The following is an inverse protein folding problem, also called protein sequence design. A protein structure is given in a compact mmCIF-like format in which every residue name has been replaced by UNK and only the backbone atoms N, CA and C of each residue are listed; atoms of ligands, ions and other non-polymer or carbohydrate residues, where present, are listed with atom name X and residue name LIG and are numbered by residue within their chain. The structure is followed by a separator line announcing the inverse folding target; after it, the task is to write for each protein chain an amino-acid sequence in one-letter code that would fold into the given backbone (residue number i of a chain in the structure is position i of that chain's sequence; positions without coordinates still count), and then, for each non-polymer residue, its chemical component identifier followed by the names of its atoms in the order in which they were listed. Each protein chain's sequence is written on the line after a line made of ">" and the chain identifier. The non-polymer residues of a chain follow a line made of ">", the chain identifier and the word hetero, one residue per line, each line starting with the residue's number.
data_IF_252282784584
#
_entry.id   IF_252282784584
#
_cell.length_a   1.000
_cell.length_b   1.000
_cell.length_c   1.000
_cell.angle_alpha   90.00
_cell.angle_beta   90.00
_cell.angle_gamma   90.00
#
_symmetry.space_group_name_H-M   'P 1'
#
loop_
_entity.id
_entity.type
_entity.pdbx_description
1 polymer ?
#
# COMPACT_ATOMS: atom_id res chain seq x y z
N UNK A 1 -18.49 21.34 -36.95
CA UNK A 1 -18.44 20.28 -36.83
C UNK A 1 -19.47 19.85 -35.57
N UNK A 2 -20.56 19.24 -35.67
CA UNK A 2 -21.21 18.68 -34.80
C UNK A 2 -20.36 17.28 -34.09
N UNK A 3 -20.19 17.26 -32.89
CA UNK A 3 -19.75 15.90 -32.01
C UNK A 3 -21.10 15.23 -32.10
N UNK A 4 -20.88 13.75 -33.02
CA UNK A 4 -21.84 12.67 -32.48
C UNK A 4 -21.82 12.19 -30.97
N UNK A 5 -23.12 11.98 -31.06
CA UNK A 5 -23.93 11.55 -29.37
C UNK A 5 -22.43 10.26 -29.03
N UNK A 6 -21.69 10.47 -27.92
CA UNK A 6 -20.81 9.30 -27.44
C UNK A 6 -21.74 7.78 -27.44
N UNK A 7 -20.93 6.94 -28.17
CA UNK A 7 -21.93 5.55 -27.83
C UNK A 7 -22.63 5.06 -26.74
N UNK A 8 -23.45 4.15 -26.56
CA UNK A 8 -23.47 3.84 -25.34
C UNK A 8 -22.10 2.99 -25.40
N UNK A 9 -22.14 2.14 -23.85
CA UNK A 9 -21.04 1.61 -23.65
C UNK A 9 -21.05 0.34 -24.64
N UNK A 10 -22.23 -0.48 -24.54
CA UNK A 10 -22.46 -1.38 -25.53
C UNK A 10 -22.34 -1.40 -27.18
N UNK A 11 -22.26 -0.25 -27.40
CA UNK A 11 -22.26 -0.06 -29.47
C UNK A 11 -20.69 -0.12 -29.33
N UNK A 12 -20.27 0.92 -27.83
CA UNK A 12 -18.27 1.05 -28.24
C UNK A 12 -18.01 -0.28 -27.99
N UNK A 13 -18.61 -1.28 -27.15
CA UNK A 13 -17.58 -2.70 -27.17
C UNK A 13 -18.15 -3.42 -28.55
N UNK A 14 -19.17 -3.57 -29.30
CA UNK A 14 -19.26 -4.19 -30.53
C UNK A 14 -18.24 -3.66 -31.73
N UNK A 15 -18.11 -2.17 -31.56
CA UNK A 15 -17.38 -1.05 -32.42
C UNK A 15 -16.37 -1.22 -32.45
N UNK A 16 -15.50 -1.76 -31.38
CA UNK A 16 -13.92 -1.89 -30.92
C UNK A 16 -13.51 -3.25 -31.94
N UNK A 17 -13.98 -4.11 -32.52
CA UNK A 17 -13.62 -5.09 -33.42
C UNK A 17 -13.55 -4.52 -35.02
N UNK A 18 -14.02 -3.29 -35.12
CA UNK A 18 -14.50 -3.25 -36.46
C UNK A 18 -13.21 -2.76 -37.39
N UNK A 19 -13.25 -3.23 -38.38
CA UNK A 19 -11.95 -3.14 -38.92
C UNK A 19 -11.68 -1.52 -39.94
N UNK A 20 -13.02 -0.73 -39.67
CA UNK A 20 -12.95 0.67 -39.66
C UNK A 20 -12.15 1.01 -38.58
N UNK A 21 -11.14 2.00 -38.50
CA UNK A 21 -10.30 2.32 -37.73
C UNK A 21 -10.30 3.74 -37.17
N UNK A 22 -11.09 4.19 -37.81
CA UNK A 22 -12.01 5.75 -37.10
C UNK A 22 -13.06 5.15 -36.20
N UNK A 23 -14.35 4.34 -36.82
CA UNK A 23 -15.10 3.71 -35.79
C UNK A 23 -14.63 2.87 -34.61
N UNK A 24 -13.48 1.97 -34.92
CA UNK A 24 -12.77 1.59 -33.68
C UNK A 24 -12.18 2.31 -32.47
N UNK A 25 -11.41 3.60 -33.39
CA UNK A 25 -10.99 4.75 -31.84
C UNK A 25 -12.10 5.39 -31.63
N UNK A 26 -12.89 5.91 -32.15
CA UNK A 26 -14.16 6.16 -31.33
C UNK A 26 -14.73 5.62 -30.41
N UNK A 27 -14.89 4.23 -30.78
CA UNK A 27 -15.62 3.14 -29.16
C UNK A 27 -14.18 3.15 -28.24
N UNK A 28 -13.20 3.02 -29.05
CA UNK A 28 -11.85 2.73 -28.00
C UNK A 28 -11.74 4.13 -26.99
N UNK A 29 -11.67 5.09 -27.26
CA UNK A 29 -12.01 6.35 -26.63
C UNK A 29 -13.23 6.37 -25.37
N UNK A 30 -14.10 6.15 -25.43
CA UNK A 30 -15.31 5.62 -24.78
C UNK A 30 -15.20 4.79 -23.90
N UNK A 31 -14.48 3.50 -24.16
CA UNK A 31 -14.50 2.32 -23.31
C UNK A 31 -13.08 3.15 -22.41
N UNK A 32 -12.47 4.18 -22.83
CA UNK A 32 -11.47 4.30 -22.35
C UNK A 32 -12.01 4.86 -20.82
N UNK A 33 -12.70 5.91 -21.54
CA UNK A 33 -13.13 7.19 -20.18
C UNK A 33 -14.28 6.61 -19.49
N UNK A 34 -14.96 5.36 -20.27
CA UNK A 34 -15.69 4.81 -18.57
C UNK A 34 -15.08 3.57 -18.44
N UNK A 35 -14.31 3.22 -18.02
CA UNK A 35 -13.44 2.31 -17.45
C UNK A 35 -12.33 2.56 -16.70
N UNK A 36 -11.80 3.80 -17.08
CA UNK A 36 -10.30 4.25 -16.14
C UNK A 36 -10.77 4.86 -14.88
N UNK A 37 -11.79 5.28 -14.19
CA UNK A 37 -11.88 5.69 -13.20
C UNK A 37 -12.43 4.21 -12.61
N UNK A 38 -13.05 3.31 -12.55
CA UNK A 38 -13.33 1.85 -12.40
C UNK A 38 -12.03 0.91 -12.30
N UNK A 39 -11.11 1.02 -13.14
CA UNK A 39 -9.65 0.61 -13.09
C UNK A 39 -8.71 1.32 -11.87
N UNK A 40 -8.68 2.47 -12.06
CA UNK A 40 -8.04 2.96 -11.28
C UNK A 40 -8.34 2.83 -9.41
N UNK A 41 -9.65 3.09 -9.31
CA UNK A 41 -10.54 2.38 -7.97
C UNK A 41 -10.00 0.55 -7.84
N UNK A 42 -9.46 0.20 -8.71
CA UNK A 42 -9.46 -1.79 -8.52
C UNK A 42 -7.77 -1.17 -8.15
N UNK A 43 -7.20 -0.52 -9.01
CA UNK A 43 -5.49 -0.65 -8.50
C UNK A 43 -5.17 0.09 -7.53
N UNK A 44 -6.09 1.09 -6.88
CA UNK A 44 -5.41 1.36 -5.57
C UNK A 44 -5.73 0.35 -4.13
N UNK A 45 -5.73 -1.09 -4.30
CA UNK A 45 -5.42 -1.83 -3.39
C UNK A 45 -3.81 -2.31 -3.51
N UNK A 46 -3.46 -2.41 -4.63
CA UNK A 46 -2.12 -3.11 -4.95
C UNK A 46 -1.18 -1.55 -5.20
N UNK A 47 -1.28 -0.83 -5.80
CA UNK A 47 -0.35 0.35 -6.26
C UNK A 47 -1.16 1.56 -5.71
N UNK A 48 -0.13 2.34 -4.77
CA UNK A 48 -0.73 3.74 -3.75
C UNK A 48 -0.29 4.60 -4.50
N UNK A 49 1.05 4.67 -5.56
CA UNK A 49 1.23 5.51 -6.36
C UNK A 49 0.50 5.85 -7.69
N UNK A 50 -0.19 7.20 -7.64
CA UNK A 50 -1.20 7.61 -9.44
C UNK A 50 -0.07 7.29 -10.23
N UNK A 51 0.71 7.72 -10.09
CA UNK A 51 1.70 7.13 -11.54
C UNK A 51 1.67 5.96 -12.23
N UNK A 52 2.16 5.38 -11.30
CA UNK A 52 2.43 3.50 -11.51
C UNK A 52 0.75 3.36 -12.00
N UNK A 53 -0.13 3.60 -10.96
CA UNK A 53 -1.48 3.18 -11.87
C UNK A 53 -1.75 3.45 -12.71
N UNK A 54 -1.68 5.13 -12.93
CA UNK A 54 -1.60 5.14 -14.59
C UNK A 54 -1.13 4.74 -16.07
N UNK A 55 -0.07 4.45 -15.48
CA UNK A 55 1.43 3.89 -16.52
C UNK A 55 0.79 1.98 -16.58
N UNK A 56 0.09 1.83 -15.38
CA UNK A 56 -0.85 0.51 -15.47
C UNK A 56 -1.92 0.24 -16.15
N UNK A 57 -2.83 1.40 -15.97
CA UNK A 57 -3.99 1.58 -17.00
C UNK A 57 -3.24 1.82 -18.33
N UNK A 58 -2.52 2.51 -18.65
CA UNK A 58 -2.03 2.48 -20.01
C UNK A 58 -1.85 0.96 -20.69
N UNK A 59 -0.94 0.56 -20.06
CA UNK A 59 -0.16 -0.43 -20.44
C UNK A 59 -0.94 -1.55 -20.66
N UNK A 60 -2.12 -1.37 -19.78
CA UNK A 60 -3.51 -2.60 -19.65
C UNK A 60 -4.25 -2.00 -21.27
N UNK A 61 -4.72 -0.91 -21.47
CA UNK A 61 -5.43 -0.49 -22.50
C UNK A 61 -4.64 -0.68 -23.92
N UNK A 62 -3.27 -0.49 -24.10
CA UNK A 62 -2.31 -0.93 -25.06
C UNK A 62 -2.01 -2.67 -25.46
N UNK A 63 -2.37 -3.42 -24.54
CA UNK A 63 -2.67 -4.37 -24.79
C UNK A 63 -3.99 -5.28 -25.06
N UNK A 64 -4.98 -4.27 -24.70
CA UNK A 64 -6.10 -4.38 -25.45
C UNK A 64 -6.58 -4.60 -26.58
N UNK A 65 -5.89 -2.82 -26.79
CA UNK A 65 -5.90 -2.58 -28.00
C UNK A 65 -5.34 -3.43 -29.12
N UNK A 66 -4.28 -3.97 -28.90
CA UNK A 66 -3.45 -4.89 -29.84
C UNK A 66 -4.19 -6.58 -29.97
N UNK A 67 -5.21 -6.59 -29.12
CA UNK A 67 -6.16 -7.76 -28.69
C UNK A 67 -7.10 -7.62 -29.52
N UNK A 68 -7.83 -6.28 -29.90
CA UNK A 68 -9.28 -6.30 -30.20
C UNK A 68 -9.79 -7.16 -31.53
N UNK A 69 -9.43 -7.33 -32.22
CA UNK A 69 -9.50 -8.17 -33.54
C UNK A 69 -10.26 -9.57 -32.82
N UNK A 70 -9.70 -10.13 -31.59
CA UNK A 70 -9.90 -11.19 -31.31
C UNK A 70 -10.95 -11.19 -30.19
N UNK A 71 -11.06 -9.58 -29.42
CA UNK A 71 -12.14 -9.61 -28.51
C UNK A 71 -13.70 -9.73 -28.89
N UNK A 72 -14.36 -10.67 -28.55
CA UNK A 72 -16.12 -11.26 -28.61
C UNK A 72 -16.40 -10.61 -27.18
N UNK A 73 -17.56 -9.28 -27.80
CA UNK A 73 -18.72 -9.02 -26.81
C UNK A 73 -19.59 -10.02 -26.14
N UNK A 74 -19.33 -9.80 -24.87
CA UNK A 74 -19.81 -10.63 -23.48
C UNK A 74 -20.84 -10.33 -22.93
N UNK A 75 -21.03 -8.58 -22.96
CA UNK A 75 -21.37 -7.89 -22.29
C UNK A 75 -20.48 -6.71 -21.15
N UNK A 76 -21.49 -5.97 -20.30
CA UNK A 76 -20.42 -4.98 -19.95
C UNK A 76 -19.64 -5.38 -18.44
N UNK A 77 -20.52 -6.34 -17.84
CA UNK A 77 -19.58 -7.23 -16.69
C UNK A 77 -18.37 -7.51 -16.90
N UNK A 78 -19.01 -8.34 -17.93
CA UNK A 78 -17.78 -9.60 -18.86
C UNK A 78 -15.96 -8.43 -19.18
N UNK A 79 -16.85 -7.65 -19.62
CA UNK A 79 -15.39 -6.49 -19.95
C UNK A 79 -14.44 -5.99 -18.93
N UNK A 80 -15.70 -5.46 -17.99
CA UNK A 80 -15.23 -5.02 -16.48
C UNK A 80 -13.82 -6.21 -15.43
N UNK A 81 -14.76 -7.44 -15.92
CA UNK A 81 -13.53 -8.39 -15.65
C UNK A 81 -12.48 -9.09 -16.33
N UNK A 82 -12.40 -8.60 -17.54
CA UNK A 82 -11.45 -8.93 -18.63
C UNK A 82 -10.46 -7.79 -18.57
N UNK A 83 -11.04 -6.37 -18.75
CA UNK A 83 -10.18 -5.03 -18.02
C UNK A 83 -9.16 -5.76 -16.58
N UNK A 84 -10.39 -5.94 -15.17
CA UNK A 84 -9.47 -5.90 -14.22
C UNK A 84 -8.21 -7.29 -14.44
N UNK A 85 -8.28 -8.56 -14.70
CA UNK A 85 -7.89 -9.32 -15.73
C UNK A 85 -6.20 -9.19 -15.79
N UNK A 86 -6.75 -8.03 -16.80
CA UNK A 86 -5.19 -7.65 -18.03
C UNK A 86 -4.68 -6.18 -16.91
N UNK A 87 -5.11 -5.58 -16.37
CA UNK A 87 -4.86 -4.39 -15.57
C UNK A 87 -3.92 -4.98 -14.81
N UNK A 88 -4.62 -6.49 -13.67
CA UNK A 88 -3.84 -6.88 -12.77
C UNK A 88 -2.29 -8.04 -13.18
N UNK A 89 -2.16 -8.13 -14.50
CA UNK A 89 -1.24 -8.78 -15.01
C UNK A 89 0.13 -7.65 -15.23
N UNK A 90 -0.86 -6.44 -15.66
CA UNK A 90 0.24 -5.27 -16.12
C UNK A 90 0.97 -4.77 -14.79
N UNK A 91 -0.02 -4.80 -13.59
CA UNK A 91 0.20 -4.50 -12.61
C UNK A 91 1.16 -5.74 -11.92
N UNK A 92 1.54 -6.59 -11.96
CA UNK A 92 2.26 -7.66 -11.85
C UNK A 92 3.61 -7.60 -12.66
N UNK A 93 3.75 -7.25 -13.73
CA UNK A 93 4.81 -6.99 -14.89
C UNK A 93 5.55 -6.12 -14.55
N UNK A 94 4.36 -4.68 -13.91
CA UNK A 94 5.36 -3.47 -13.42
C UNK A 94 5.99 -3.55 -12.05
N UNK A 95 5.43 -4.44 -11.11
CA UNK A 95 6.29 -5.09 -10.01
C UNK A 95 7.33 -5.42 -10.00
N UNK A 96 7.72 -7.04 -11.27
CA UNK A 96 8.71 -7.90 -11.43
C UNK A 96 9.42 -6.54 -11.56
N UNK A 97 9.34 -5.62 -12.73
CA UNK A 97 10.11 -4.57 -12.94
C UNK A 97 10.87 -3.62 -12.07
N UNK A 98 9.93 -3.17 -10.94
CA UNK A 98 10.30 -2.76 -9.70
C UNK A 98 11.49 -3.62 -9.15
N UNK A 99 11.13 -5.25 -8.84
CA UNK A 99 12.14 -5.58 -7.90
C UNK A 99 13.25 -5.74 -8.59
N UNK A 100 13.24 -6.39 -10.14
CA UNK A 100 14.18 -6.38 -11.29
C UNK A 100 15.35 -5.21 -10.56
N UNK A 101 14.35 -3.64 -11.01
CA UNK A 101 15.49 -2.38 -11.12
C UNK A 101 15.97 -2.13 -9.13
N UNK A 102 15.52 -2.81 -8.67
CA UNK A 102 15.76 -2.63 -6.93
C UNK A 102 17.23 -3.94 -6.73
N UNK A 103 17.00 -4.78 -7.35
CA UNK A 103 17.97 -5.53 -7.10
C UNK A 103 19.54 -5.44 -8.19
N UNK A 104 19.31 -3.92 -8.69
CA UNK A 104 20.03 -3.40 -9.48
C UNK A 104 20.92 -4.25 -10.39
N UNK A 105 20.13 -5.31 -11.55
CA UNK A 105 20.67 -6.00 -12.43
C UNK A 105 21.70 -5.08 -13.71
N UNK A 106 21.96 -4.37 -13.72
CA UNK A 106 23.26 -3.50 -13.91
C UNK A 106 24.21 -3.68 -13.59
N UNK A 107 24.49 -4.08 -12.11
CA UNK A 107 25.73 -4.07 -11.09
C UNK A 107 25.62 -5.72 -11.08
N UNK A 108 25.19 -6.74 -11.29
CA UNK A 108 24.97 -7.93 -11.07
C UNK A 108 25.73 -8.42 -12.19
N UNK A 109 26.63 -9.35 -11.70
CA UNK A 109 27.42 -10.36 -12.27
C UNK A 109 26.57 -11.55 -12.88
N UNK A 110 27.12 -11.15 -14.43
CA UNK A 110 26.36 -12.11 -15.50
C UNK A 110 25.52 -13.76 -14.79
N UNK A 111 26.80 -14.56 -13.91
CA UNK A 111 26.02 -15.26 -13.26
C UNK A 111 25.45 -15.34 -12.12
N UNK A 112 24.81 -14.21 -11.56
CA UNK A 112 23.52 -14.21 -10.71
C UNK A 112 22.53 -13.69 -11.41
N UNK A 113 22.16 -13.34 -12.23
CA UNK A 113 21.24 -12.63 -13.40
C UNK A 113 20.32 -13.94 -13.16
N UNK A 114 20.54 -15.33 -13.18
CA UNK A 114 19.38 -16.20 -13.28
C UNK A 114 18.39 -16.55 -11.52
N UNK A 115 19.77 -16.06 -10.82
CA UNK A 115 19.31 -16.24 -9.04
C UNK A 115 18.51 -14.84 -9.16
N UNK A 116 18.80 -13.77 -9.61
CA UNK A 116 17.88 -12.95 -9.24
C UNK A 116 16.05 -12.74 -9.63
N UNK A 117 16.35 -13.52 -11.44
CA UNK A 117 15.08 -13.51 -11.95
C UNK A 117 14.12 -14.52 -11.47
N UNK A 118 14.78 -15.35 -10.89
CA UNK A 118 14.08 -16.91 -9.89
C UNK A 118 13.65 -15.75 -8.49
N UNK A 119 13.80 -15.41 -8.30
CA UNK A 119 13.30 -14.15 -6.79
C UNK A 119 12.19 -13.22 -7.20
N UNK A 120 12.65 -12.41 -8.53
CA UNK A 120 11.45 -11.72 -8.65
C UNK A 120 10.10 -12.36 -9.26
N UNK A 121 10.21 -14.15 -9.75
CA UNK A 121 9.16 -14.76 -9.91
C UNK A 121 8.63 -15.30 -8.66
N UNK A 122 9.37 -15.45 -7.95
CA UNK A 122 8.61 -16.40 -6.92
C UNK A 122 7.87 -15.00 -6.19
N UNK A 123 8.53 -13.85 -5.65
CA UNK A 123 7.45 -12.61 -5.18
C UNK A 123 6.67 -12.51 -6.11
N UNK A 124 6.75 -12.52 -7.14
CA UNK A 124 5.19 -12.06 -8.43
C UNK A 124 4.68 -13.47 -7.85
N UNK A 125 4.66 -14.31 -8.17
CA UNK A 125 3.85 -15.56 -7.31
C UNK A 125 3.58 -15.51 -6.30
N UNK A 126 3.48 -15.04 -5.56
CA UNK A 126 2.95 -14.72 -4.10
C UNK A 126 2.22 -13.50 -3.73
N UNK A 127 2.45 -12.57 -4.83
CA UNK A 127 1.73 -11.55 -4.80
C UNK A 127 0.32 -12.11 -5.43
N UNK A 128 0.45 -12.86 -6.90
CA UNK A 128 -0.20 -13.72 -7.60
C UNK A 128 -1.47 -14.60 -6.58
N UNK A 129 -0.61 -15.11 -5.63
CA UNK A 129 -1.63 -15.69 -4.80
C UNK A 129 -2.30 -14.74 -3.65
N UNK A 130 -1.83 -13.84 -3.57
CA UNK A 130 -2.54 -12.47 -2.17
C UNK A 130 -2.09 -13.39 -1.24
N UNK A 131 -0.22 -13.65 -1.32
CA UNK A 131 0.18 -14.32 0.52
C UNK A 131 1.35 -13.88 0.48
N UNK A 132 1.86 -12.95 -0.02
CA UNK A 132 3.41 -11.97 -0.29
C UNK A 132 3.21 -11.38 0.96
N UNK A 133 2.59 -10.74 1.31
CA UNK A 133 2.16 -9.79 3.00
C UNK A 133 1.73 -10.78 4.07
N UNK A 134 1.11 -11.38 3.53
CA UNK A 134 0.87 -12.70 4.85
C UNK A 134 2.06 -13.42 5.19
N UNK A 135 3.08 -13.86 4.52
CA UNK A 135 4.22 -14.17 4.31
C UNK A 135 5.44 -13.29 5.43
N UNK A 136 5.03 -12.53 4.74
CA UNK A 136 6.00 -10.74 5.61
C UNK A 136 5.54 -11.14 6.75
N UNK A 137 4.06 -10.82 7.14
CA UNK A 137 3.73 -10.68 8.73
C UNK A 137 4.02 -12.14 9.68
N UNK A 138 4.22 -13.20 8.83
CA UNK A 138 4.58 -14.40 9.68
C UNK A 138 5.73 -13.98 10.07
N UNK A 139 7.08 -14.09 8.38
CA UNK A 139 8.68 -13.94 8.79
C UNK A 139 8.78 -13.03 9.88
N UNK A 140 8.52 -11.78 10.08
CA UNK A 140 8.88 -10.21 10.75
C UNK A 140 8.41 -9.91 11.34
N UNK A 141 6.86 -10.39 11.81
CA UNK A 141 6.29 -9.58 12.77
C UNK A 141 6.51 -11.51 14.08
N UNK A 142 6.50 -12.37 13.26
CA UNK A 142 6.27 -13.51 14.26
C UNK A 142 5.00 -14.53 14.18
N UNK A 143 3.87 -13.85 13.57
CA UNK A 143 2.76 -14.69 13.05
C UNK A 143 3.02 -16.32 13.10
N UNK A 144 1.90 -16.85 13.49
CA UNK A 144 2.23 -18.70 13.62
C UNK A 144 1.74 -18.81 12.14
N UNK A 145 2.41 -19.65 11.99
CA UNK A 145 2.69 -19.76 10.46
C UNK A 145 1.43 -21.19 9.96
N UNK A 146 1.03 -22.06 11.19
CA UNK A 146 0.14 -22.46 10.91
C UNK A 146 -1.42 -22.11 10.90
N UNK A 147 -1.37 -20.73 10.99
CA UNK A 147 -2.56 -20.02 11.07
C UNK A 147 -3.26 -20.01 10.07
N UNK A 148 -3.99 -19.46 9.09
CA UNK A 148 -4.88 -19.25 8.36
C UNK A 148 -4.77 -17.86 8.51
N UNK A 149 -5.09 -16.85 7.27
CA UNK A 149 -4.78 -15.08 7.08
C UNK A 149 -6.49 -14.94 8.27
N UNK A 150 -7.05 -15.81 8.01
CA UNK A 150 -8.34 -15.72 9.57
C UNK A 150 -8.10 -15.26 10.44
N UNK A 151 -7.46 -16.77 10.97
CA UNK A 151 -6.74 -16.72 12.56
C UNK A 151 -6.01 -15.63 12.84
N UNK A 152 -5.14 -15.04 12.16
CA UNK A 152 -4.09 -13.74 12.52
C UNK A 152 -5.34 -12.34 12.22
N UNK A 153 -6.15 -12.52 11.24
CA UNK A 153 -7.15 -11.33 11.40
C UNK A 153 -7.98 -11.22 13.09
N UNK A 154 -8.31 -12.74 13.62
CA UNK A 154 -9.49 -12.77 14.37
C UNK A 154 -8.47 -12.19 15.60
N UNK A 155 -7.25 -12.77 15.70
CA UNK A 155 -6.13 -12.45 16.71
C UNK A 155 -6.05 -10.89 16.91
N UNK A 156 -5.72 -10.01 15.47
CA UNK A 156 -5.77 -8.67 15.77
C UNK A 156 -7.04 -8.04 15.80
N UNK A 157 -7.77 -8.35 15.61
CA UNK A 157 -9.34 -7.70 16.18
C UNK A 157 -9.50 -8.05 18.02
N UNK A 158 -9.51 -9.00 18.22
CA UNK A 158 -9.20 -8.91 19.84
C UNK A 158 -7.86 -8.11 20.46
N UNK A 159 -6.84 -8.44 19.79
CA UNK A 159 -5.82 -6.86 20.78
C UNK A 159 -6.38 -5.94 20.16
N UNK A 160 -7.11 -5.30 19.43
CA UNK A 160 -8.02 -4.22 19.06
C UNK A 160 -8.90 -3.44 19.86
N UNK A 161 -10.00 -4.70 19.95
CA UNK A 161 -10.65 -4.40 21.10
C UNK A 161 -10.14 -4.70 22.67
N UNK A 162 -8.98 -5.72 22.76
CA UNK A 162 -8.61 -5.01 24.23
C UNK A 162 -7.75 -3.92 24.81
N UNK A 163 -6.79 -3.27 23.57
CA UNK A 163 -5.64 -2.66 23.74
C UNK A 163 -6.21 -1.35 23.24
N UNK A 164 -6.71 -1.12 22.59
CA UNK A 164 -7.25 0.28 21.55
C UNK A 164 -8.86 0.57 22.05
N UNK A 165 -9.71 -0.35 22.14
CA UNK A 165 -11.27 -0.29 23.10
C UNK A 165 -11.23 -0.09 24.09
N UNK A 166 -10.44 -1.05 25.21
CA UNK A 166 -10.62 -1.56 26.53
C UNK A 166 -11.55 -2.32 26.77
N UNK A 167 -12.08 -3.21 25.64
CA UNK A 167 -13.12 -4.39 26.02
C UNK A 167 -12.87 -4.89 27.31
N UNK A 168 -13.27 -5.51 27.89
CA UNK A 168 -13.82 -6.40 29.02
C UNK A 168 -13.59 -7.89 28.22
N UNK A 169 -12.68 -8.14 28.73
CA UNK A 169 -12.42 -10.32 27.74
C UNK A 169 -13.98 -10.61 27.54
N UNK A 170 -14.91 -10.58 28.43
CA UNK A 170 -16.54 -11.15 28.50
C UNK A 170 -16.98 -10.90 26.88
N UNK A 171 -16.97 -9.28 26.91
CA UNK A 171 -17.33 -8.35 25.91
C UNK A 171 -16.44 -8.67 25.08
N UNK A 172 -15.46 -9.06 24.27
CA UNK A 172 -14.33 -9.22 23.42
C UNK A 172 -14.86 -11.09 23.26
N UNK A 173 -15.19 -12.07 23.84
CA UNK A 173 -15.66 -13.40 23.75
C UNK A 173 -17.02 -13.08 23.10
N UNK A 174 -18.11 -12.23 23.46
CA UNK A 174 -19.26 -12.14 23.05
C UNK A 174 -19.52 -11.62 21.67
N UNK A 175 -18.29 -10.42 20.91
CA UNK A 175 -18.52 -9.71 20.02
C UNK A 175 -17.73 -10.70 18.74
N UNK A 176 -16.33 -11.22 19.41
CA UNK A 176 -16.35 -12.45 18.31
C UNK A 176 -17.06 -13.76 18.23
N UNK A 177 -18.23 -14.00 19.15
CA UNK A 177 -19.26 -15.08 18.96
C UNK A 177 -20.23 -14.67 17.80
N UNK A 178 -20.58 -13.40 17.79
CA UNK A 178 -21.44 -12.91 16.99
C UNK A 178 -20.98 -13.09 15.47
N UNK A 179 -19.86 -13.57 15.59
CA UNK A 179 -18.97 -13.87 14.32
C UNK A 179 -18.76 -15.35 14.06
N UNK A 180 -19.36 -15.81 14.69
CA UNK A 180 -19.06 -17.36 14.51
C UNK A 180 -17.84 -17.71 15.44
N UNK A 181 -17.23 -16.97 16.45
CA UNK A 181 -15.93 -17.21 17.06
C UNK A 181 -16.24 -17.71 18.21
N UNK A 182 -15.69 -19.08 18.57
CA UNK A 182 -16.38 -19.36 19.72
C UNK A 182 -14.57 -19.85 20.55
N UNK A 183 -14.02 -19.28 21.23
CA UNK A 183 -12.60 -19.13 21.64
C UNK A 183 -13.27 -18.58 23.41
N UNK A 184 -11.94 -19.64 24.05
CA UNK A 184 -12.23 -19.72 25.56
C UNK A 184 -11.25 -18.17 26.05
N UNK A 185 -11.35 -17.87 27.00
CA UNK A 185 -10.63 -17.22 28.23
C UNK A 185 -9.05 -17.23 27.91
N UNK A 186 -8.73 -18.50 27.77
CA UNK A 186 -7.30 -18.61 28.15
C UNK A 186 -6.85 -19.22 27.04
N UNK A 187 -7.28 -19.12 25.67
CA UNK A 187 -6.84 -18.87 23.99
C UNK A 187 -6.66 -17.70 23.73
N UNK A 188 -8.00 -16.75 24.36
CA UNK A 188 -7.51 -15.32 24.15
C UNK A 188 -6.05 -14.50 25.15
N UNK A 189 -6.26 -14.88 25.98
CA UNK A 189 -5.12 -14.23 27.33
C UNK A 189 -3.84 -14.93 26.86
N UNK A 190 -3.79 -15.77 25.81
CA UNK A 190 -2.64 -16.35 24.92
C UNK A 190 -2.38 -15.51 23.66
N UNK A 191 -3.60 -15.49 22.81
CA UNK A 191 -3.32 -14.77 21.81
C UNK A 191 -2.80 -12.95 22.18
N UNK A 192 -3.42 -12.36 23.09
CA UNK A 192 -3.06 -10.90 23.81
C UNK A 192 -1.57 -10.50 24.47
N UNK A 193 -1.21 -12.01 24.46
CA UNK A 193 0.10 -11.55 25.40
C UNK A 193 1.20 -12.28 24.14
N UNK A 194 0.56 -13.05 23.13
CA UNK A 194 1.54 -13.33 22.33
C UNK A 194 2.07 -12.07 21.29
N UNK A 195 3.71 -12.01 21.21
CA UNK A 195 4.13 -10.91 20.79
C UNK A 195 4.36 -10.93 19.46
N UNK A 196 4.32 -11.60 18.51
CA UNK A 196 3.61 -11.48 17.33
C UNK A 196 2.34 -11.08 16.72
N UNK A 197 1.51 -11.33 18.05
CA UNK A 197 -0.17 -10.46 17.57
C UNK A 197 0.04 -9.04 17.76
N UNK A 198 0.83 -8.57 19.17
CA UNK A 198 1.49 -7.42 19.79
C UNK A 198 2.18 -6.10 18.50
N UNK A 199 3.00 -6.93 17.37
CA UNK A 199 4.06 -6.31 16.80
C UNK A 199 2.90 -5.81 15.77
N UNK A 200 1.53 -7.23 15.21
CA UNK A 200 0.52 -6.80 13.87
C UNK A 200 0.28 -6.01 14.43
N UNK A 201 -0.82 -5.99 15.72
CA UNK A 201 -1.41 -4.53 16.49
C UNK A 201 -0.54 -3.05 16.01
N UNK A 202 0.86 -2.97 16.73
CA UNK A 202 1.42 -1.37 16.19
C UNK A 202 1.70 -1.46 15.03
N UNK A 203 1.89 -2.72 13.89
CA UNK A 203 2.53 -2.62 12.97
C UNK A 203 1.20 -2.11 12.06
N UNK A 204 -0.24 -2.35 12.04
CA UNK A 204 -1.23 -1.76 11.77
C UNK A 204 -1.80 -0.55 12.48
N UNK A 205 -1.05 0.44 13.00
CA UNK A 205 -1.34 1.44 13.67
C UNK A 205 -0.38 2.63 13.41
N UNK A 206 1.02 2.04 13.53
CA UNK A 206 1.73 3.20 12.73
C UNK A 206 2.37 3.01 11.59
N UNK A 207 2.11 2.41 10.72
CA UNK A 207 1.89 2.75 9.06
C UNK A 207 0.78 3.65 8.75
N UNK A 208 1.34 4.02 7.99
CA UNK A 208 0.59 5.47 7.19
C UNK A 208 0.71 5.34 5.61
N UNK A 209 0.39 4.88 5.13
CA UNK A 209 0.07 4.74 3.69
C UNK A 209 0.50 6.33 2.89
N UNK A 210 0.70 6.58 2.02
CA UNK A 210 1.06 7.88 1.37
C UNK A 210 0.10 8.63 1.42
N UNK A 211 -1.20 7.94 0.89
CA UNK A 211 -3.01 8.55 0.84
C UNK A 211 -3.07 9.10 2.34
N UNK A 212 -2.97 8.22 3.60
CA UNK A 212 -3.65 8.05 4.75
C UNK A 212 -2.94 9.21 5.62
N UNK A 213 -1.18 9.35 5.13
CA UNK A 213 -0.79 10.64 5.80
C UNK A 213 -0.79 11.85 5.39
N UNK A 214 -0.80 11.68 3.83
CA UNK A 214 -1.39 12.79 3.68
C UNK A 214 -3.24 13.89 3.96
N UNK A 215 -3.35 12.30 3.86
CA UNK A 215 -5.27 12.69 5.07
C UNK A 215 -5.47 13.15 6.27
N UNK A 216 -3.74 12.75 6.76
CA UNK A 216 -3.96 13.20 8.56
C UNK A 216 -3.22 14.60 8.32
N UNK A 217 -2.03 14.88 7.85
CA UNK A 217 -1.99 16.20 8.18
C UNK A 217 -2.64 17.19 7.43
N UNK A 218 -3.62 16.79 6.25
CA UNK A 218 -4.73 17.81 6.06
C UNK A 218 -5.88 17.73 6.84
N UNK A 219 -6.12 17.13 8.41
CA UNK A 219 -6.87 16.96 9.40
C UNK A 219 -8.34 16.33 8.73
N UNK A 220 -8.36 15.65 7.72
CA UNK A 220 -9.52 15.03 7.13
C UNK A 220 -9.56 13.60 7.88
N UNK A 221 -11.08 13.13 7.60
CA UNK A 221 -11.81 12.48 9.20
C UNK A 221 -11.50 11.04 8.77
N UNK A 222 -10.98 10.49 9.92
CA UNK A 222 -10.40 9.16 9.71
C UNK A 222 -11.40 8.12 8.78
N UNK A 223 -12.25 7.72 8.89
CA UNK A 223 -13.22 6.69 8.31
C UNK A 223 -14.10 7.67 6.91
N UNK A 224 -13.64 8.51 6.85
CA UNK A 224 -13.59 9.08 5.19
C UNK A 224 -13.01 9.78 4.54
N UNK A 225 -11.45 9.79 4.75
CA UNK A 225 -10.58 10.76 4.24
C UNK A 225 -10.44 10.39 2.62
N UNK A 226 -10.38 9.19 2.33
CA UNK A 226 -10.51 8.67 0.94
C UNK A 226 -10.93 9.36 0.13
N UNK A 227 -12.38 9.54 -0.17
CA UNK A 227 -13.29 10.29 -1.24
C UNK A 227 -13.32 11.84 -0.79
N UNK A 228 -12.33 12.60 0.12
CA UNK A 228 -12.15 13.79 0.81
C UNK A 228 -10.71 14.32 0.14
N UNK A 229 -9.80 13.35 0.02
CA UNK A 229 -8.80 13.54 -0.31
C UNK A 229 -8.76 13.60 -1.80
N UNK A 230 -9.54 12.81 -2.53
CA UNK A 230 -9.67 13.24 -3.47
C UNK A 230 -9.99 14.40 -4.53
N UNK A 231 -11.07 14.92 -3.47
CA UNK A 231 -11.75 16.08 -3.82
C UNK A 231 -10.68 17.08 -3.71
N UNK A 232 -10.07 16.74 -2.54
CA UNK A 232 -9.11 18.17 -2.06
C UNK A 232 -8.04 18.30 -3.36
N UNK A 233 -7.51 17.26 -3.94
CA UNK A 233 -6.64 17.12 -5.02
C UNK A 233 -7.22 17.57 -6.25
N UNK A 234 -8.46 17.66 -6.37
CA UNK A 234 -9.28 18.01 -8.32
C UNK A 234 -9.28 19.60 -7.40
N UNK A 235 -9.53 20.25 -6.49
CA UNK A 235 -9.64 21.76 -6.15
C UNK A 235 -8.08 22.42 -6.58
N UNK A 236 -7.07 22.08 -6.25
CA UNK A 236 -6.05 22.28 -6.79
C UNK A 236 -5.63 22.58 -7.93
N UNK A 237 -6.25 21.78 -9.17
CA UNK A 237 -6.71 22.06 -10.31
C UNK A 237 -7.06 22.91 -10.93
N UNK A 238 -8.08 23.95 -9.80
CA UNK A 238 -9.18 24.76 -9.92
C UNK A 238 -7.87 26.02 -10.11
N UNK A 239 -8.54 27.57 -10.29
CA UNK A 239 -7.78 28.59 -10.16
C UNK A 239 -8.39 29.08 -8.76
N UNK A 240 -7.78 29.83 -7.73
CA UNK A 240 -7.34 29.91 -6.43
C UNK A 240 -9.29 30.70 -6.05
N UNK A 241 -9.97 31.30 -7.05
CA UNK A 241 -11.08 31.91 -6.84
C UNK A 241 -12.17 31.13 -7.08
N UNK A 242 -12.32 29.52 -7.35
CA UNK A 242 -12.87 28.56 -7.06
C UNK A 242 -12.77 27.45 -6.40
N UNK A 243 -11.68 28.03 -5.64
CA UNK A 243 -11.08 26.98 -4.30
C UNK A 243 -12.06 27.04 -3.12
N UNK A 244 -12.50 26.18 -2.30
CA UNK A 244 -12.97 26.09 -1.56
C UNK A 244 -12.20 26.46 -0.38
N UNK A 245 -12.80 26.76 1.31
CA UNK A 245 -12.10 26.86 2.24
C UNK A 245 -10.73 25.66 2.44
N UNK A 246 -9.21 25.62 2.46
CA UNK A 246 -8.39 24.54 2.59
C UNK A 246 -8.91 23.97 3.95
N UNK A 247 -8.53 22.41 3.74
CA UNK A 247 -8.91 21.74 5.16
C UNK A 247 -8.15 22.00 6.13
N UNK A 248 -7.75 21.42 7.05
CA UNK A 248 -7.21 21.94 8.42
C UNK A 248 -5.55 22.18 7.97
N UNK A 249 -4.99 22.60 6.56
CA UNK A 249 -4.25 23.56 6.50
C UNK A 249 -4.09 25.03 6.41
N UNK A 250 -3.25 25.29 6.38
CA UNK A 250 -3.27 27.02 6.91
C UNK A 250 -3.49 27.89 5.35
N UNK A 251 -2.65 27.13 4.42
CA UNK A 251 -3.40 27.65 2.95
C UNK A 251 -3.23 26.37 1.84
N UNK A 252 -3.80 26.85 0.47
CA UNK A 252 -3.65 25.96 -0.67
C UNK A 252 -2.56 25.68 -1.04
N UNK A 253 -1.22 26.48 -0.59
CA UNK A 253 -0.08 26.01 -0.78
C UNK A 253 0.52 24.88 -0.44
N UNK A 254 -0.14 24.75 1.38
CA UNK A 254 0.67 24.07 2.22
C UNK A 254 -0.08 22.51 1.86
N UNK A 255 -1.53 23.00 1.44
CA UNK A 255 -2.18 21.63 0.91
C UNK A 255 -1.57 20.99 -0.31
N UNK A 256 -1.47 22.18 -1.34
CA UNK A 256 -0.43 21.57 -2.58
C UNK A 256 0.75 20.83 -1.88
N UNK A 257 1.94 21.45 -1.42
CA UNK A 257 2.66 20.58 -0.94
C UNK A 257 2.73 19.54 0.08
N UNK A 258 1.67 19.46 0.69
CA UNK A 258 0.89 18.36 1.34
C UNK A 258 0.45 16.93 0.40
N UNK A 259 0.43 17.08 -0.70
CA UNK A 259 -0.13 16.16 -1.83
C UNK A 259 1.01 16.01 -2.85
N UNK A 260 1.42 17.17 -3.32
CA UNK A 260 3.25 16.56 -3.66
C UNK A 260 3.96 15.55 -3.13
N UNK A 261 4.22 16.02 -1.67
CA UNK A 261 5.30 15.47 -0.61
C UNK A 261 5.03 14.32 -0.16
N UNK A 262 3.92 14.50 0.19
CA UNK A 262 3.44 13.26 0.81
C UNK A 262 2.30 12.27 0.00
N UNK A 263 1.25 12.49 -0.81
CA UNK A 263 0.48 11.65 -1.34
C UNK A 263 0.65 11.53 -2.63
N UNK A 264 1.89 11.89 -3.29
CA UNK A 264 2.53 11.37 -4.54
C UNK A 264 3.73 11.00 -4.21
N UNK A 265 4.57 11.72 -2.84
CA UNK A 265 6.18 10.90 -2.90
C UNK A 265 6.90 11.65 -3.70
N UNK A 266 6.72 13.30 -4.16
CA UNK A 266 7.98 13.50 -4.67
C UNK A 266 9.11 13.99 -3.55
N UNK A 267 9.79 14.11 -4.26
CA UNK A 267 11.28 14.56 -3.36
C UNK A 267 11.23 15.90 -3.31
N UNK A 268 11.90 16.60 -2.16
CA UNK A 268 11.77 18.33 -2.13
C UNK A 268 12.58 18.90 -3.02
N UNK A 269 13.46 18.22 -3.98
CA UNK A 269 14.57 18.69 -5.32
C UNK A 269 13.41 19.09 -6.33
N UNK A 270 12.74 18.03 -6.41
CA UNK A 270 11.72 17.79 -7.66
C UNK A 270 10.34 18.12 -7.33
N UNK A 271 9.97 18.60 -6.63
CA UNK A 271 8.84 19.98 -5.82
C UNK A 271 9.52 21.90 -6.53
N UNK A 272 10.92 21.82 -6.30
CA UNK A 272 11.45 23.21 -6.69
C UNK A 272 11.80 23.29 -7.87
N UNK A 273 11.32 21.77 -9.20
CA UNK A 273 11.53 21.75 -10.24
C UNK A 273 10.11 22.25 -10.73
N UNK A 274 9.13 22.08 -10.50
CA UNK A 274 7.75 21.95 -10.73
C UNK A 274 7.19 23.43 -11.12
N UNK A 275 7.16 23.86 -12.19
CA UNK A 275 6.45 25.19 -12.73
C UNK A 275 5.21 25.87 -11.93
N UNK A 276 4.77 24.92 -11.14
CA UNK A 276 3.32 25.35 -10.59
C UNK A 276 3.86 25.68 -8.83
N UNK A 277 5.17 25.39 -8.73
CA UNK A 277 5.45 25.46 -7.59
C UNK A 277 5.15 26.85 -6.51
N UNK A 278 4.38 27.15 -5.55
CA UNK A 278 4.45 28.34 -4.86
C UNK A 278 5.51 28.72 -3.76
N UNK A 279 6.34 27.62 -3.84
CA UNK A 279 7.83 27.71 -2.42
C UNK A 279 9.06 28.17 -3.32
N UNK A 280 10.04 29.13 -2.70
CA UNK A 280 11.55 29.14 -3.01
C UNK A 280 12.25 28.30 -1.94
N UNK A 281 13.51 27.77 -1.95
CA UNK A 281 13.90 26.88 -1.23
C UNK A 281 13.76 27.22 0.25
N UNK A 282 14.15 28.38 0.87
CA UNK A 282 14.03 28.44 1.99
C UNK A 282 12.42 28.45 2.39
N UNK A 283 11.56 28.71 2.01
CA UNK A 283 10.45 28.72 2.12
C UNK A 283 9.79 27.29 2.14
N UNK A 284 10.25 26.55 1.58
CA UNK A 284 9.56 25.26 1.46
C UNK A 284 10.37 24.29 2.05
N UNK A 285 11.70 24.65 2.83
CA UNK A 285 12.41 23.88 3.41
C UNK A 285 11.79 24.14 4.98
N UNK A 286 10.94 25.28 5.23
CA UNK A 286 10.62 25.92 6.96
C UNK A 286 9.08 25.08 6.75
N UNK A 287 8.54 25.02 5.31
CA UNK A 287 7.16 24.74 5.25
C UNK A 287 7.19 23.02 5.50
N UNK A 288 8.49 22.60 5.56
CA UNK A 288 8.73 20.98 5.74
C UNK A 288 8.99 20.74 6.77
N UNK A 289 9.77 21.38 7.70
CA UNK A 289 10.03 21.60 9.16
C UNK A 289 8.82 21.53 9.77
N UNK A 290 7.80 22.90 9.98
CA UNK A 290 6.58 22.64 10.01
C UNK A 290 5.62 21.20 10.01
N UNK A 291 6.06 20.73 8.90
CA UNK A 291 4.67 19.70 8.33
C UNK A 291 5.71 18.33 9.35
N UNK A 292 7.18 18.38 9.46
CA UNK A 292 7.97 17.22 9.95
C UNK A 292 7.41 16.92 11.69
N UNK A 293 6.84 18.47 12.19
CA UNK A 293 6.51 18.52 13.50
C UNK A 293 5.69 18.09 13.64
N UNK A 294 4.51 17.86 12.69
CA UNK A 294 3.24 17.32 12.67
C UNK A 294 2.89 16.04 12.44
N UNK A 295 4.03 15.08 12.01
CA UNK A 295 3.72 13.53 11.85
C UNK A 295 3.09 12.66 12.52
N UNK A 296 2.56 11.97 12.43
CA UNK A 296 1.94 10.92 13.83
C UNK A 296 2.86 9.84 14.43
N UNK A 297 4.10 9.84 13.38
CA UNK A 297 4.62 8.32 13.69
C UNK A 297 5.23 8.80 15.60
N UNK A 298 5.72 9.88 16.25
CA UNK A 298 6.04 9.51 17.65
C UNK A 298 4.96 9.47 18.51
N UNK A 299 4.25 10.50 18.40
CA UNK A 299 2.76 10.38 19.11
C UNK A 299 1.58 8.95 18.81
N UNK A 300 1.79 8.03 17.97
CA UNK A 300 1.06 7.08 17.72
C UNK A 300 1.88 6.17 18.64
N UNK A 301 3.29 6.02 18.70
CA UNK A 301 3.85 4.56 19.38
C UNK A 301 3.79 5.17 20.67
N UNK A 302 3.76 6.34 21.12
CA UNK A 302 3.50 6.97 22.67
C UNK A 302 2.36 6.79 22.94
N UNK A 303 1.10 6.58 22.07
CA UNK A 303 -0.19 6.25 22.48
C UNK A 303 -0.32 4.67 22.71
N UNK A 304 0.32 4.28 22.16
CA UNK A 304 0.24 2.53 22.17
C UNK A 304 1.14 1.85 22.93
N UNK A 305 2.28 2.30 23.49
CA UNK A 305 3.35 2.44 24.88
C UNK A 305 1.91 2.26 25.60
N UNK A 306 1.42 3.75 26.17
CA UNK A 306 0.62 3.71 27.16
C UNK A 306 -0.37 2.69 26.99
N UNK A 307 -0.97 2.25 25.80
CA UNK A 307 -2.45 1.41 26.12
C UNK A 307 -1.80 0.28 26.24
N UNK A 308 -0.49 -0.30 25.78
CA UNK A 308 0.00 -1.43 26.30
C UNK A 308 0.77 -1.78 27.26
N UNK A 309 1.32 -1.26 27.90
CA UNK A 309 1.78 -1.08 29.23
C UNK A 309 0.65 -1.00 31.04
N UNK A 310 -0.53 -0.18 30.13
CA UNK A 310 -1.67 -0.33 30.86
C UNK A 310 -2.40 -1.86 31.04
N UNK A 311 -2.06 -2.84 30.14
CA UNK A 311 -2.81 -4.05 29.59
C UNK A 311 -1.83 -4.93 30.93
N UNK A 312 -2.30 -5.83 31.31
CA UNK A 312 -2.16 -6.72 32.18
C UNK A 312 -1.31 -8.19 31.24
N UNK A 313 0.15 -8.73 31.36
CA UNK A 313 0.79 -9.34 30.65
C UNK A 313 1.22 -8.65 29.18
N UNK A 314 0.72 -7.66 29.10
CA UNK A 314 1.64 -7.61 27.77
C UNK A 314 3.20 -7.28 27.47
N UNK A 315 3.57 -8.14 26.96
CA UNK A 315 5.13 -7.87 26.90
C UNK A 315 5.41 -6.98 25.53
N UNK A 316 5.04 -5.52 25.82
CA UNK A 316 5.66 -4.16 24.56
C UNK A 316 7.26 -4.62 24.30
N UNK A 317 7.97 -4.28 25.21
CA UNK A 317 9.25 -4.70 25.09
C UNK A 317 9.72 -5.61 24.12
N UNK A 318 9.34 -6.90 24.26
CA UNK A 318 9.56 -7.60 23.49
C UNK A 318 8.68 -7.92 22.13
N UNK A 319 8.15 -7.06 21.65
CA UNK A 319 7.48 -6.63 20.31
C UNK A 319 8.21 -6.04 19.68
N UNK A 320 8.54 -4.73 20.18
CA UNK A 320 9.26 -3.45 19.83
C UNK A 320 10.93 -3.64 19.78
N UNK A 321 11.56 -4.26 20.52
CA UNK A 321 13.19 -4.51 20.87
C UNK A 321 13.87 -5.26 19.52
N UNK A 322 13.13 -6.00 19.02
CA UNK A 322 13.27 -6.80 17.14
C UNK A 322 13.55 -5.94 16.62
N UNK A 323 14.18 -5.81 15.07
CA UNK A 323 13.87 -5.70 14.31
C UNK A 323 12.88 -6.16 13.34
N UNK A 324 12.16 -7.21 13.48
CA UNK A 324 11.07 -7.62 12.82
C UNK A 324 10.13 -6.51 12.10
N UNK A 325 9.54 -5.93 13.28
CA UNK A 325 8.56 -5.17 12.94
C UNK A 325 8.88 -3.81 11.95
N UNK A 326 10.38 -3.40 12.37
CA UNK A 326 10.70 -2.40 11.65
C UNK A 326 11.46 -2.69 10.14
N UNK A 327 11.70 -3.72 9.98
CA UNK A 327 12.17 -3.88 8.87
C UNK A 327 10.77 -4.31 7.60
N UNK A 328 9.31 -4.97 8.42
CA UNK A 328 8.31 -5.26 8.04
C UNK A 328 7.29 -4.15 7.32
N UNK A 329 7.76 -2.84 8.47
CA UNK A 329 7.62 -1.29 8.05
C UNK A 329 8.32 -0.97 6.36
N UNK A 330 9.55 -1.26 6.59
CA UNK A 330 10.80 -0.76 5.73
C UNK A 330 10.34 -1.65 4.30
N UNK A 331 9.66 -2.76 4.19
CA UNK A 331 9.86 -3.66 3.13
C UNK A 331 8.12 -2.77 2.42
N UNK A 332 7.57 -2.45 3.15
CA UNK A 332 6.06 -1.83 3.50
C UNK A 332 6.03 -0.86 2.43
N UNK A 333 7.17 0.23 2.87
CA UNK A 333 6.97 1.13 2.17
C UNK A 333 7.76 1.80 1.45
N UNK A 334 8.77 0.29 1.34
CA UNK A 334 9.57 0.92 -0.14
C UNK A 334 8.88 -0.32 -0.85
N UNK A 335 8.43 -1.04 -0.85
CA UNK A 335 7.88 -2.02 -2.40
C UNK A 335 6.44 -2.13 -2.49
N UNK A 336 6.08 -1.69 -1.23
CA UNK A 336 4.18 -1.12 -1.80
C UNK A 336 4.32 0.50 -1.46
N UNK A 337 5.07 1.10 -1.03
CA UNK A 337 4.61 2.91 -1.17
C UNK A 337 5.69 3.26 -2.14
N UNK A 338 6.32 2.72 -2.77
CA UNK A 338 7.45 3.33 -3.35
C UNK A 338 8.26 4.42 -3.15
N UNK A 339 8.75 4.57 -1.79
CA UNK A 339 9.27 5.85 -1.52
C UNK A 339 10.94 5.70 -0.81
N UNK A 340 12.20 6.31 -1.20
CA UNK A 340 13.55 6.22 -1.11
C UNK A 340 13.51 6.41 0.66
N UNK A 341 14.69 5.41 0.53
CA UNK A 341 14.98 5.75 1.75
C UNK A 341 15.25 6.43 2.57
N UNK A 342 15.61 7.71 2.26
CA UNK A 342 15.60 8.78 3.30
C UNK A 342 13.49 9.19 4.06
N UNK A 343 12.98 9.01 3.03
CA UNK A 343 11.42 8.66 3.39
C UNK A 343 11.32 7.82 4.39
N UNK A 344 11.57 6.84 3.96
CA UNK A 344 11.31 5.48 4.80
C UNK A 344 11.56 5.86 6.37
N UNK A 345 13.15 6.15 6.08
CA UNK A 345 13.32 6.79 7.18
C UNK A 345 13.23 7.97 8.36
N UNK A 346 12.43 8.74 7.70
CA UNK A 346 12.03 9.47 8.41
C UNK A 346 10.09 9.24 9.03
N UNK A 347 9.96 8.27 8.48
CA UNK A 347 8.28 7.82 9.24
C UNK A 347 8.63 6.78 9.92
N UNK A 348 9.91 5.81 9.96
CA UNK A 348 10.15 4.54 11.20
C UNK A 348 11.15 5.30 11.91
N UNK A 349 12.46 5.96 12.11
CA UNK A 349 12.92 6.22 12.99
C UNK A 349 12.11 6.84 13.91
N UNK A 350 11.30 8.08 14.08
CA UNK A 350 10.70 8.46 15.26
C UNK A 350 10.46 7.21 16.21
N UNK A 351 9.24 6.78 15.60
CA UNK A 351 8.27 5.87 15.93
C UNK A 351 9.24 4.40 16.89
N UNK A 352 10.50 4.18 16.11
CA UNK A 352 11.52 3.27 16.64
C UNK A 352 12.29 3.70 17.68
N UNK A 353 12.36 5.16 17.92
CA UNK A 353 12.90 5.87 18.87
C UNK A 353 12.39 5.83 20.23
N UNK A 354 10.91 5.54 20.20
CA UNK A 354 9.66 5.86 21.32
C UNK A 354 9.65 4.28 21.66
N UNK A 355 10.18 3.93 21.07
CA UNK A 355 10.14 2.06 21.08
C UNK A 355 11.44 1.22 22.22
N UNK A 356 12.75 2.47 21.93
CA UNK A 356 13.77 1.85 22.84
C UNK A 356 14.86 1.79 21.31
N UNK A 357 14.44 1.31 20.44
CA UNK A 357 14.67 0.82 18.96
C UNK A 357 15.58 1.98 18.70
N UNK A 358 17.35 1.82 18.50
CA UNK A 358 17.85 2.95 17.50
C UNK A 358 17.95 2.25 16.04
N UNK A 359 16.84 2.68 15.17
CA UNK A 359 17.43 2.62 13.91
C UNK A 359 18.04 3.79 13.73
N UNK A 360 19.08 3.54 12.49
CA UNK A 360 19.97 4.14 11.67
C UNK A 360 19.76 3.99 10.16
N UNK A 361 20.19 5.37 9.77
CA UNK A 361 20.04 5.19 7.95
C UNK A 361 21.17 4.02 7.48
N UNK A 362 22.31 3.58 8.02
CA UNK A 362 23.03 3.10 7.55
C UNK A 362 22.32 1.54 7.95
N UNK A 363 21.95 1.14 9.02
CA UNK A 363 20.86 0.02 8.82
C UNK A 363 19.86 -0.21 8.21
N UNK A 364 19.46 0.88 7.75
CA UNK A 364 17.94 0.74 6.68
C UNK A 364 18.39 0.93 5.11
N UNK A 365 19.67 1.16 5.25
CA UNK A 365 20.31 1.01 3.84
C UNK A 365 20.81 -0.47 3.53
N UNK A 366 21.28 -0.88 4.78
CA UNK A 366 22.09 -2.44 4.48
C UNK A 366 20.78 -3.33 4.21
N UNK A 367 19.17 -3.14 5.01
CA UNK A 367 18.49 -3.79 4.34
C UNK A 367 17.24 -3.81 3.09
N UNK A 368 17.45 -2.66 2.46
CA UNK A 368 16.84 -2.33 1.38
C UNK A 368 18.25 -2.36 -0.03
N UNK A 369 19.62 -2.98 0.24
CA UNK A 369 20.22 -2.76 -0.47
C UNK A 369 20.40 -3.67 -1.50
N UNK A 370 20.57 -3.96 -2.17
CA UNK A 370 20.23 -4.76 -3.54
C UNK A 370 19.14 -5.75 -3.13
N UNK A 371 18.01 -5.28 -2.79
CA UNK A 371 16.57 -5.83 -2.25
C UNK A 371 16.72 -7.17 -1.00
N UNK A 372 17.88 -6.81 -0.43
CA UNK A 372 17.73 -8.14 0.75
C UNK A 372 16.55 -8.55 1.35
N UNK A 373 15.94 -7.24 1.89
CA UNK A 373 14.53 -7.90 2.39
C UNK A 373 13.54 -8.95 1.66
N UNK A 374 13.77 -8.36 0.10
CA UNK A 374 12.75 -9.25 -0.89
C UNK A 374 13.37 -10.36 -0.99
N UNK A 375 14.93 -10.32 -1.06
CA UNK A 375 15.57 -11.70 -1.25
C UNK A 375 15.46 -12.83 0.07
N UNK A 376 15.27 -11.92 1.37
CA UNK A 376 14.88 -13.20 2.37
C UNK A 376 13.66 -13.15 2.85
N UNK A 377 12.68 -12.86 1.49
CA UNK A 377 11.15 -12.45 1.83
C UNK A 377 10.36 -14.24 0.92
N UNK A 378 11.32 -13.70 -0.70
CA UNK A 378 11.29 -14.78 -1.25
C UNK A 378 12.17 -16.70 -0.43
N UNK A 379 13.16 -16.31 -0.07
CA UNK A 379 13.43 -17.53 0.26
C UNK A 379 12.72 -18.21 1.41
N UNK A 380 12.06 -17.34 2.24
CA UNK A 380 10.95 -17.57 3.56
C UNK A 380 10.02 -18.25 3.10
N UNK A 381 9.33 -17.57 1.66
CA UNK A 381 8.09 -17.89 1.26
C UNK A 381 8.53 -19.63 0.65
N UNK A 382 9.48 -19.63 -0.17
CA UNK A 382 9.76 -20.87 -0.69
C UNK A 382 9.88 -21.93 0.52
N UNK A 383 10.55 -21.90 1.35
CA UNK A 383 10.38 -22.66 2.55
C UNK A 383 8.91 -23.52 2.98
N UNK A 384 8.38 -21.73 3.16
CA UNK A 384 6.77 -22.26 3.91
C UNK A 384 6.14 -22.74 3.04
N UNK A 385 5.84 -22.55 0.88
CA UNK A 385 5.37 -23.55 0.92
C UNK A 385 5.54 -24.79 0.53
N UNK A 386 7.28 -25.06 0.71
CA UNK A 386 7.71 -26.51 0.22
C UNK A 386 6.96 -27.17 1.45
N UNK A 387 7.07 -26.83 2.69
CA UNK A 387 6.05 -27.11 3.65
C UNK A 387 4.67 -27.52 3.65
N UNK A 388 4.27 -27.06 3.65
CA UNK A 388 2.49 -27.26 2.67
C UNK A 388 2.57 -28.52 1.94
N UNK A 389 2.95 -28.22 0.61
CA UNK A 389 2.86 -29.47 -0.37
C UNK A 389 3.22 -30.47 0.25
N UNK A 390 4.10 -30.76 1.07
CA UNK A 390 4.62 -32.28 1.67
C UNK A 390 3.76 -32.70 2.64
N UNK A 391 2.94 -31.78 3.69
CA UNK A 391 1.72 -32.32 4.51
C UNK A 391 0.58 -32.23 3.80
N UNK A 392 0.38 -31.94 2.99
CA UNK A 392 -1.00 -32.27 1.76
C UNK A 392 -0.71 -33.63 1.34
N UNK A 393 0.66 -33.97 0.80
CA UNK A 393 0.99 -35.54 0.19
C UNK A 393 0.83 -36.74 1.31
N UNK A 394 0.10 -36.97 2.18
CA UNK A 394 0.58 -37.87 3.45
C UNK A 394 -1.41 -38.03 3.61
#
# INVERSE_FOLDING_TARGET
>A
MQTAPSPGLEDALRAISSSNEETARVAWENLWRSSRAMLHAYLRSYLCNQDDREDVIQECFLKVWHSRFRFREQGTSSWFAFLKKIAYRCMIDLRRRYVRNTLSLDDVPEAEVPAVMDIADTVASAVLAGELYLAADVLWLGLDMDGDVRAHQQQLLAAQLHHLHHKSWQEILRLLGYFGMHIDRHTLDRWLSHPGVLRHLIYRQIYYSNERLAAYLLGLPAHSWRGRLDEVAKQVQYPLEHRSLPPAASSWDEVWLVLWRYRYAVTPSQILQRDECPYTEASLERALDSLDSRLPFRQEMERLKDALDAAPGACYDEAVHQPGLWQRLALQYCYHDGLTHNDIYQRVAQAAECAGYRLTMGMLNVWLSNGRLVQRLAKFYRDWKGKGEAEDAF
#
